data_IF_994302102028
#
_entry.id   IF_994302102028
#
_cell.length_a   1.000
_cell.length_b   1.000
_cell.length_c   1.000
_cell.angle_alpha   90.00
_cell.angle_beta   90.00
_cell.angle_gamma   90.00
#
_symmetry.space_group_name_H-M   'P 1'
#
loop_
_entity.id
_entity.type
_entity.pdbx_description
1 polymer ?
#
# COMPACT_ATOMS: atom_id res chain seq x y z
N UNK A 1 37.58 -22.40 0.15
CA UNK A 1 36.42 -23.22 0.15
C UNK A 1 35.58 -22.41 0.75
N UNK A 2 34.87 -21.40 -0.09
CA UNK A 2 33.38 -21.08 0.63
C UNK A 2 32.24 -22.30 0.61
N UNK A 3 31.90 -22.18 1.81
CA UNK A 3 30.71 -23.12 2.26
C UNK A 3 29.16 -23.11 1.17
N UNK A 4 29.20 -23.68 0.58
CA UNK A 4 27.99 -23.87 -0.30
C UNK A 4 26.72 -22.80 -0.01
N UNK A 5 26.41 -21.77 -0.36
CA UNK A 5 25.36 -21.05 -0.18
C UNK A 5 24.16 -21.50 -0.25
N UNK A 6 23.81 -21.75 0.58
CA UNK A 6 22.31 -22.88 0.01
C UNK A 6 20.93 -21.77 -0.78
N UNK A 7 21.27 -21.59 -1.83
CA UNK A 7 20.93 -20.84 -2.64
C UNK A 7 19.55 -20.33 -2.94
N UNK A 8 19.09 -21.30 -2.21
CA UNK A 8 17.26 -21.50 -2.99
C UNK A 8 16.19 -21.72 -1.15
N UNK A 9 16.91 -20.89 -0.17
CA UNK A 9 15.86 -20.74 0.84
C UNK A 9 14.77 -19.64 0.57
N UNK A 10 13.80 -20.43 -0.17
CA UNK A 10 12.54 -19.42 -0.21
C UNK A 10 11.79 -18.85 0.82
N UNK A 11 12.01 -19.67 1.84
CA UNK A 11 12.07 -19.07 3.49
C UNK A 11 12.68 -17.59 3.51
N UNK A 12 13.61 -16.99 3.08
CA UNK A 12 14.84 -16.35 3.21
C UNK A 12 13.84 -15.03 3.38
N UNK A 13 14.22 -14.11 3.49
CA UNK A 13 13.72 -12.46 3.96
C UNK A 13 14.02 -11.79 1.85
N UNK A 14 13.55 -11.41 1.78
CA UNK A 14 13.63 -10.65 0.87
C UNK A 14 14.21 -9.54 0.94
N UNK A 15 14.54 -9.06 1.97
CA UNK A 15 15.78 -8.08 1.85
C UNK A 15 16.86 -8.67 3.45
N UNK A 16 17.81 -9.04 3.22
CA UNK A 16 18.82 -9.65 3.97
C UNK A 16 19.37 -8.82 4.45
N UNK A 17 19.35 -8.43 6.40
CA UNK A 17 19.36 -7.43 6.73
C UNK A 17 21.74 -7.04 6.25
N UNK A 18 22.17 -8.15 6.78
CA UNK A 18 23.15 -7.53 6.00
C UNK A 18 23.35 -7.13 4.71
N UNK A 19 23.03 -7.44 3.86
CA UNK A 19 23.56 -6.98 2.32
C UNK A 19 22.60 -5.69 2.13
N UNK A 20 21.45 -5.44 2.74
CA UNK A 20 20.70 -4.18 2.60
C UNK A 20 20.90 -3.36 3.91
N UNK A 21 22.17 -3.54 4.54
CA UNK A 21 22.41 -2.50 5.90
C UNK A 21 20.66 -2.31 6.65
N UNK A 22 20.15 -3.18 7.02
CA UNK A 22 19.03 -3.33 8.03
C UNK A 22 19.60 -3.32 9.03
N UNK A 23 19.32 -1.80 10.27
CA UNK A 23 19.74 -2.17 11.66
C UNK A 23 18.72 -3.39 12.30
N UNK A 24 19.27 -4.04 13.27
CA UNK A 24 18.61 -4.86 14.81
C UNK A 24 17.22 -5.06 14.00
N UNK A 25 16.58 -3.76 14.85
CA UNK A 25 15.24 -3.46 15.02
C UNK A 25 14.69 -3.25 13.98
N UNK A 26 14.74 -2.72 12.62
CA UNK A 26 14.13 -3.17 11.17
C UNK A 26 14.02 -4.54 11.22
N UNK A 27 15.28 -5.31 10.93
CA UNK A 27 15.48 -6.78 10.84
C UNK A 27 14.19 -7.74 11.50
N UNK A 28 14.27 -6.66 12.86
CA UNK A 28 13.01 -8.19 13.73
C UNK A 28 11.90 -7.65 12.97
N UNK A 29 11.52 -6.84 13.12
CA UNK A 29 10.32 -5.97 12.68
C UNK A 29 9.66 -6.17 11.33
N UNK A 30 10.54 -6.51 10.31
CA UNK A 30 10.41 -7.29 9.43
C UNK A 30 10.06 -8.51 9.31
N UNK A 31 10.97 -8.93 9.99
CA UNK A 31 10.99 -10.86 10.15
C UNK A 31 9.81 -11.09 10.98
N UNK A 32 9.24 -9.97 11.90
CA UNK A 32 7.92 -10.16 12.76
C UNK A 32 6.59 -10.45 11.43
N UNK A 33 6.81 -9.34 10.25
CA UNK A 33 5.69 -9.34 8.96
C UNK A 33 5.67 -10.41 8.45
N UNK A 34 6.85 -10.98 8.14
CA UNK A 34 7.19 -12.41 6.90
C UNK A 34 6.75 -13.30 7.80
N UNK A 35 7.11 -14.05 8.97
CA UNK A 35 6.71 -14.92 10.04
C UNK A 35 4.89 -14.89 10.37
N UNK A 36 4.46 -13.49 10.27
CA UNK A 36 3.03 -13.43 10.41
C UNK A 36 2.75 -13.81 8.92
N UNK A 37 3.11 -13.25 8.13
CA UNK A 37 2.63 -13.65 6.64
C UNK A 37 2.71 -15.20 5.93
N UNK A 38 3.59 -15.99 6.43
CA UNK A 38 3.53 -17.37 6.31
C UNK A 38 2.67 -17.65 7.19
N UNK A 39 2.49 -17.74 8.61
CA UNK A 39 1.58 -18.78 9.57
C UNK A 39 0.20 -17.99 9.42
N UNK A 40 -0.37 -16.93 9.27
CA UNK A 40 -1.27 -16.44 9.39
C UNK A 40 -2.27 -16.18 8.04
N UNK A 41 -1.18 -15.52 7.28
CA UNK A 41 -1.98 -15.09 5.75
C UNK A 41 -1.95 -16.28 4.76
N UNK A 42 -0.84 -16.59 4.47
CA UNK A 42 -1.13 -17.96 3.55
C UNK A 42 -1.69 -18.81 3.81
N UNK A 43 -2.20 -19.73 4.60
CA UNK A 43 -3.72 -20.54 4.63
C UNK A 43 -4.80 -20.11 4.62
N UNK A 44 -5.09 -18.44 4.82
CA UNK A 44 -5.80 -18.02 4.84
C UNK A 44 -6.50 -17.38 3.64
N UNK A 45 -5.61 -16.95 2.87
CA UNK A 45 -5.62 -16.26 1.20
C UNK A 45 -6.29 -16.44 0.24
N UNK A 46 -6.52 -17.91 0.48
CA UNK A 46 -7.39 -18.88 -0.61
C UNK A 46 -8.36 -18.38 -0.49
N UNK A 47 -9.17 -18.83 0.53
CA UNK A 47 -10.29 -18.46 1.03
C UNK A 47 -11.09 -17.50 0.49
N UNK A 48 -11.06 -16.06 1.05
CA UNK A 48 -10.69 -14.93 0.99
C UNK A 48 -10.88 -14.46 -0.59
N UNK A 49 -9.98 -14.85 -1.14
CA UNK A 49 -9.97 -14.53 -2.85
C UNK A 49 -11.35 -15.13 -3.62
N UNK A 50 -11.57 -16.80 -3.10
CA UNK A 50 -12.50 -17.64 -3.33
C UNK A 50 -14.32 -16.91 -3.35
N UNK A 51 -13.97 -16.08 -2.01
CA UNK A 51 -15.58 -15.98 -1.39
C UNK A 51 -15.67 -14.37 -1.46
N UNK A 52 -14.89 -13.56 -1.85
CA UNK A 52 -14.54 -12.43 -2.06
C UNK A 52 -14.75 -11.40 -0.52
N UNK A 53 -14.57 -11.83 0.53
CA UNK A 53 -14.80 -11.74 1.87
C UNK A 53 -13.99 -10.74 2.34
N UNK A 54 -13.90 -9.66 3.39
CA UNK A 54 -12.61 -9.07 3.82
C UNK A 54 -12.00 -9.84 5.30
N UNK A 55 -10.71 -10.21 5.35
CA UNK A 55 -10.55 -11.27 6.55
C UNK A 55 -9.73 -10.03 7.81
N UNK A 56 -11.25 -10.30 8.23
CA UNK A 56 -11.03 -9.16 9.51
C UNK A 56 -10.57 -10.14 10.40
N UNK A 57 -10.36 -11.05 10.79
CA UNK A 57 -9.54 -11.87 11.55
C UNK A 57 -7.95 -11.70 11.46
N UNK A 58 -7.54 -11.50 10.31
CA UNK A 58 -5.93 -11.21 10.30
C UNK A 58 -6.12 -9.63 10.88
N UNK A 59 -6.90 -8.73 11.37
CA UNK A 59 -6.38 -7.51 11.28
C UNK A 59 -6.17 -7.77 12.70
N UNK A 60 -7.46 -8.92 13.53
CA UNK A 60 -7.10 -8.71 15.22
C UNK A 60 -6.02 -9.23 15.71
N UNK A 61 -5.34 -10.65 14.57
CA UNK A 61 -4.62 -11.32 14.82
C UNK A 61 -3.26 -10.06 14.76
N UNK A 62 -3.21 -8.88 13.86
CA UNK A 62 -1.98 -7.69 13.72
C UNK A 62 -1.88 -7.37 14.82
N UNK A 63 -3.22 -7.07 15.49
CA UNK A 63 -3.24 -5.75 16.72
C UNK A 63 -2.27 -7.09 17.94
N UNK A 64 -2.42 -8.09 18.15
CA UNK A 64 -1.71 -9.30 19.06
C UNK A 64 -0.26 -8.80 18.61
N UNK A 65 0.37 -8.85 17.39
CA UNK A 65 1.59 -8.87 16.76
C UNK A 65 2.35 -7.28 16.74
N UNK A 66 1.66 -6.21 17.44
CA UNK A 66 1.86 -4.49 17.18
C UNK A 66 2.06 -4.55 15.47
N UNK A 67 1.43 -5.08 14.59
CA UNK A 67 1.91 -4.79 13.12
C UNK A 67 0.36 -3.86 12.63
N UNK A 68 -0.86 -3.64 13.44
CA UNK A 68 -1.40 -2.39 13.16
C UNK A 68 -1.34 -1.11 13.63
N UNK A 69 0.15 -1.00 14.98
CA UNK A 69 0.60 -0.09 14.73
C UNK A 69 2.25 0.70 14.78
N UNK A 70 2.18 -0.26 13.60
CA UNK A 70 3.81 -0.53 13.14
C UNK A 70 4.48 0.81 13.31
N UNK A 71 3.85 2.18 12.41
CA UNK A 71 4.24 3.64 12.11
C UNK A 71 3.58 4.43 13.32
N UNK A 72 2.87 3.99 14.38
CA UNK A 72 2.59 5.01 15.45
C UNK A 72 4.32 5.03 16.67
N UNK A 73 4.93 6.18 17.06
CA UNK A 73 5.99 6.29 17.27
C UNK A 73 5.71 5.64 18.76
N UNK A 74 6.83 5.18 19.15
CA UNK A 74 7.34 4.45 20.99
C UNK A 74 6.89 5.37 21.84
N UNK A 75 6.96 6.38 21.83
CA UNK A 75 6.56 7.16 22.51
C UNK A 75 5.10 7.00 22.79
N UNK A 76 4.68 7.11 21.98
CA UNK A 76 2.68 6.80 22.09
C UNK A 76 2.55 5.12 22.06
N UNK A 77 3.18 4.39 22.16
CA UNK A 77 2.78 2.93 22.48
C UNK A 77 3.14 2.09 21.32
N UNK A 78 3.84 2.33 20.03
CA UNK A 78 3.78 1.81 18.68
C UNK A 78 5.17 1.46 18.65
N UNK A 79 5.14 0.79 17.46
CA UNK A 79 6.87 0.10 17.51
C UNK A 79 7.76 1.02 16.55
N UNK A 80 7.07 2.74 16.25
CA UNK A 80 7.92 3.39 15.78
C UNK A 80 8.95 2.92 14.46
N UNK A 81 8.23 1.82 13.16
CA UNK A 81 9.24 2.22 11.99
C UNK A 81 8.94 3.17 11.29
N UNK A 82 10.17 3.51 10.78
CA UNK A 82 9.95 4.47 9.76
C UNK A 82 9.67 4.20 8.35
N UNK A 83 9.48 4.94 7.39
CA UNK A 83 9.19 4.77 5.93
C UNK A 83 9.73 3.58 5.05
N UNK A 84 10.86 3.38 5.13
CA UNK A 84 11.15 2.51 4.69
C UNK A 84 11.16 0.70 5.42
N UNK A 85 11.23 1.19 6.68
CA UNK A 85 10.90 -0.41 7.42
C UNK A 85 9.36 -0.85 7.09
N UNK A 86 8.87 0.04 7.12
CA UNK A 86 7.14 -0.56 6.90
C UNK A 86 6.78 -0.64 5.58
N UNK A 87 7.69 -0.90 4.29
CA UNK A 87 7.45 -0.31 3.02
C UNK A 87 8.26 -2.03 3.03
N UNK A 88 9.35 -2.34 3.33
CA UNK A 88 9.69 -3.98 3.19
C UNK A 88 8.88 -4.34 4.16
N UNK A 89 8.32 -4.63 4.99
CA UNK A 89 7.33 -5.07 5.71
C UNK A 89 6.16 -5.38 5.19
N UNK A 90 5.30 -4.26 4.76
CA UNK A 90 4.75 -4.49 3.89
C UNK A 90 4.83 -5.79 2.59
N UNK A 91 5.95 -5.23 2.13
CA UNK A 91 6.41 -6.26 0.78
C UNK A 91 6.58 -7.85 1.72
N UNK A 92 6.57 -8.10 2.52
CA UNK A 92 6.75 -9.52 3.24
C UNK A 92 5.18 -9.53 3.43
N UNK A 93 4.65 -9.01 3.83
CA UNK A 93 3.15 -9.59 4.00
C UNK A 93 2.53 -9.35 2.60
N UNK A 94 2.83 -8.76 1.32
CA UNK A 94 2.55 -9.13 0.13
C UNK A 94 2.61 -10.27 -0.45
N UNK A 95 4.00 -10.67 0.08
CA UNK A 95 4.21 -12.17 -0.34
C UNK A 95 3.39 -13.21 -0.09
N UNK A 96 2.84 -13.10 0.93
CA UNK A 96 1.56 -14.49 1.20
C UNK A 96 0.01 -13.95 0.90
N UNK A 97 0.10 -12.83 1.10
CA UNK A 97 -1.48 -12.15 0.57
C UNK A 97 -1.28 -10.94 0.00
N UNK A 98 -1.87 -10.83 -0.74
CA UNK A 98 -1.88 -9.42 -1.87
C UNK A 98 -2.65 -8.60 -1.20
N UNK A 99 -3.89 -9.04 -1.11
CA UNK A 99 -5.14 -8.28 -0.60
C UNK A 99 -5.35 -7.97 1.03
N UNK A 100 -4.64 -8.57 1.72
CA UNK A 100 -4.52 -8.16 3.29
C UNK A 100 -2.89 -6.99 3.36
N UNK A 101 -2.36 -7.66 2.43
CA UNK A 101 -0.55 -6.22 2.49
C UNK A 101 -1.48 -4.95 2.14
N UNK A 102 -2.44 -5.07 1.15
CA UNK A 102 -3.19 -4.30 0.17
C UNK A 102 -4.25 -3.55 1.23
N UNK A 103 -4.50 -4.12 2.06
CA UNK A 103 -5.99 -3.43 3.11
C UNK A 103 -4.85 -2.87 4.42
N UNK A 104 -4.06 -3.28 4.36
CA UNK A 104 -3.15 -3.10 6.17
C UNK A 104 -2.50 -2.02 5.16
N UNK A 105 -2.20 -1.37 4.48
CA UNK A 105 -1.70 -0.25 3.63
C UNK A 105 -2.19 0.62 3.88
N UNK A 106 -3.86 0.46 3.04
CA UNK A 106 -4.18 1.27 3.90
C UNK A 106 -4.94 1.96 5.03
N UNK A 107 -4.72 0.86 6.31
CA UNK A 107 -4.41 1.04 7.65
C UNK A 107 -3.77 2.14 8.14
N UNK A 108 -2.61 1.40 8.36
CA UNK A 108 -1.00 2.05 8.76
C UNK A 108 -0.92 3.45 7.82
N UNK A 109 -1.36 3.72 6.23
CA UNK A 109 -1.27 4.89 5.58
C UNK A 109 -2.00 6.06 6.53
N UNK A 110 -2.93 5.90 7.21
CA UNK A 110 -3.70 6.65 8.42
C UNK A 110 -2.33 7.72 9.40
N UNK A 111 -1.96 6.62 10.41
CA UNK A 111 -1.01 6.95 10.99
C UNK A 111 0.67 7.24 10.97
N UNK A 112 1.18 6.60 9.26
CA UNK A 112 2.69 7.09 8.81
C UNK A 112 1.85 8.57 7.84
N UNK A 113 0.71 8.87 7.80
CA UNK A 113 0.43 9.95 6.88
C UNK A 113 0.61 11.66 8.01
N UNK A 114 -0.38 11.02 9.08
CA UNK A 114 -0.88 11.99 9.97
C UNK A 114 0.32 11.88 11.24
N UNK A 115 1.41 10.98 11.25
CA UNK A 115 2.63 10.89 11.82
C UNK A 115 3.89 11.03 11.68
N UNK A 116 4.61 10.33 11.20
CA UNK A 116 6.04 10.48 11.04
C UNK A 116 5.88 11.93 9.56
N UNK A 117 5.25 11.33 8.64
CA UNK A 117 5.08 12.86 7.14
C UNK A 117 5.01 13.82 8.03
N UNK A 118 3.98 13.69 8.70
CA UNK A 118 3.49 15.03 8.84
C UNK A 118 4.47 16.11 10.24
N UNK A 119 5.71 14.98 10.73
CA UNK A 119 6.29 15.88 11.27
C UNK A 119 7.51 16.48 11.04
N UNK A 120 8.07 15.99 9.35
CA UNK A 120 8.85 16.47 8.85
C UNK A 120 7.86 17.69 8.09
N UNK A 121 7.30 18.43 8.13
CA UNK A 121 6.22 19.78 7.68
C UNK A 121 6.45 20.81 8.40
N UNK A 122 6.79 22.27 7.99
CA UNK A 122 6.15 22.85 8.70
C UNK A 122 4.91 23.30 9.47
N UNK A 123 4.36 23.45 10.62
CA UNK A 123 3.58 23.75 11.03
C UNK A 123 3.75 25.07 12.55
N UNK A 124 2.88 25.54 12.38
CA UNK A 124 2.81 26.65 13.57
C UNK A 124 2.49 25.99 15.20
N UNK A 125 3.43 26.50 15.94
CA UNK A 125 3.50 25.64 17.19
C UNK A 125 1.92 25.80 18.18
N UNK A 126 0.85 26.44 17.42
CA UNK A 126 -0.21 25.90 18.03
C UNK A 126 -0.94 24.79 17.04
N UNK A 127 -1.18 24.66 15.76
CA UNK A 127 -1.23 23.66 14.94
C UNK A 127 -0.45 22.34 15.56
N UNK A 128 0.47 22.34 15.32
CA UNK A 128 1.30 20.90 15.98
C UNK A 128 1.04 20.84 17.24
N UNK A 129 0.27 21.77 18.03
CA UNK A 129 0.32 21.25 19.58
C UNK A 129 -1.32 20.61 19.12
N UNK A 130 -1.88 21.50 18.41
CA UNK A 130 -3.34 20.27 18.20
C UNK A 130 -3.58 19.45 17.33
N UNK A 131 -2.54 18.75 16.44
CA UNK A 131 -2.13 18.05 15.80
C UNK A 131 -2.06 17.23 16.71
N UNK A 132 -0.88 17.24 17.37
CA UNK A 132 -0.47 15.88 18.50
C UNK A 132 -1.21 15.53 19.43
N UNK A 133 -2.28 16.56 19.79
CA UNK A 133 -3.72 16.41 20.58
C UNK A 133 -4.16 14.93 19.48
N UNK A 134 -5.33 15.68 18.34
CA UNK A 134 -5.93 14.72 17.72
C UNK A 134 -4.74 13.73 17.19
N UNK A 135 -3.67 13.65 16.74
CA UNK A 135 -3.46 12.43 16.45
C UNK A 135 -3.51 10.59 17.52
N UNK A 136 -2.89 11.76 18.83
CA UNK A 136 -3.22 10.90 20.07
C UNK A 136 -4.63 10.07 20.57
N UNK A 137 -5.57 11.14 19.84
CA UNK A 137 -6.57 10.44 19.93
C UNK A 137 -6.56 9.06 18.96
N UNK A 138 -6.41 9.29 17.53
CA UNK A 138 -6.25 8.41 16.77
C UNK A 138 -5.77 7.02 17.10
N UNK A 139 -4.06 7.13 17.71
CA UNK A 139 -3.34 6.32 18.36
C UNK A 139 -4.07 5.58 19.28
N UNK A 140 -4.39 6.25 19.97
CA UNK A 140 -5.30 5.30 21.37
C UNK A 140 -6.59 4.27 20.63
N UNK A 141 -7.50 4.94 19.94
CA UNK A 141 -8.16 3.84 19.31
C UNK A 141 -7.23 2.68 18.35
N UNK A 142 -6.48 2.87 17.86
CA UNK A 142 -5.85 1.77 17.36
C UNK A 142 -4.93 0.78 17.65
N UNK A 143 -4.60 1.57 19.22
CA UNK A 143 -3.54 0.82 20.74
C UNK A 143 -5.00 -0.26 21.19
N UNK A 144 -5.64 0.87 21.99
CA UNK A 144 -6.39 0.88 23.00
C UNK A 144 -7.49 0.02 22.41
N UNK A 145 -8.59 -0.07 21.19
CA UNK A 145 -9.30 -0.67 21.03
C UNK A 145 -9.24 -1.66 19.68
N UNK A 146 -7.92 -1.47 19.26
CA UNK A 146 -7.75 -2.03 17.94
C UNK A 146 -8.31 -1.42 16.75
N UNK A 147 -8.66 -0.14 16.61
CA UNK A 147 -9.61 0.29 15.29
C UNK A 147 -9.44 0.15 14.18
N UNK A 148 -9.62 -0.48 12.91
CA UNK A 148 -8.91 -0.38 11.84
C UNK A 148 -9.37 0.66 11.06
N UNK A 149 -8.47 1.66 10.38
CA UNK A 149 -8.52 2.95 9.63
C UNK A 149 -8.37 2.09 8.06
N UNK A 150 -9.49 2.65 7.37
CA UNK A 150 -9.75 2.69 5.63
C UNK A 150 -8.89 4.12 5.06
N UNK A 151 -8.32 3.86 3.84
CA UNK A 151 -7.74 4.58 3.23
C UNK A 151 -9.03 5.14 1.89
N UNK A 152 -9.98 5.49 1.75
CA UNK A 152 -10.77 5.26 0.38
C UNK A 152 -10.14 6.97 -0.43
N UNK A 153 -9.51 6.79 -1.85
CA UNK A 153 -8.90 7.65 -1.99
C UNK A 153 -9.42 8.07 -3.79
N UNK A 154 -10.08 7.18 -4.45
CA UNK A 154 -10.32 7.68 -5.53
C UNK A 154 -11.77 7.70 -5.63
N UNK A 155 -12.37 8.77 -6.61
CA UNK A 155 -13.63 9.28 -6.75
C UNK A 155 -13.73 9.00 -8.40
N UNK A 156 -13.02 8.19 -9.24
CA UNK A 156 -13.44 8.07 -10.70
C UNK A 156 -13.03 9.38 -11.27
N UNK A 157 -11.83 10.32 -11.04
CA UNK A 157 -11.89 11.37 -12.23
C UNK A 157 -10.05 11.69 -11.99
N UNK A 158 -9.96 13.26 -12.42
CA UNK A 158 -8.56 13.55 -12.34
C UNK A 158 -8.31 13.82 -10.98
N UNK A 159 -8.69 13.84 -9.93
CA UNK A 159 -8.93 14.32 -8.62
C UNK A 159 -7.57 13.40 -7.49
N UNK A 160 -8.05 12.19 -8.20
CA UNK A 160 -7.24 10.92 -7.71
C UNK A 160 -5.64 10.88 -8.28
N UNK A 161 -5.69 11.74 -9.43
CA UNK A 161 -4.35 11.87 -9.98
C UNK A 161 -3.76 12.71 -9.38
N UNK A 162 -4.11 13.91 -8.65
CA UNK A 162 -3.96 15.01 -7.92
C UNK A 162 -3.53 16.66 -9.20
N UNK A 163 -4.67 16.69 -10.07
CA UNK A 163 -4.70 17.07 -10.66
C UNK A 163 -5.47 18.54 -10.60
N UNK A 164 -6.92 18.06 -10.08
CA UNK A 164 -7.96 18.42 -9.60
C UNK A 164 -8.29 18.61 -8.10
N UNK A 165 -8.74 19.47 -7.68
CA UNK A 165 -9.70 19.10 -6.50
C UNK A 165 -10.40 18.18 -6.12
N UNK A 166 -10.65 17.34 -4.96
CA UNK A 166 -11.50 16.63 -4.93
C UNK A 166 -13.20 16.43 -4.67
N UNK A 167 -13.81 16.07 -5.34
CA UNK A 167 -15.52 16.48 -5.65
C UNK A 167 -16.23 15.48 -4.10
N UNK A 168 -15.46 15.03 -3.48
CA UNK A 168 -15.60 15.20 -1.93
C UNK A 168 -16.02 16.18 -1.29
N UNK A 169 -16.52 16.60 -0.69
CA UNK A 169 -16.83 18.08 -0.21
C UNK A 169 -17.02 18.41 1.54
N UNK A 170 -16.60 18.90 2.24
CA UNK A 170 -16.64 19.25 3.55
C UNK A 170 -16.99 20.87 3.56
N UNK A 171 -18.06 20.84 3.86
CA UNK A 171 -18.72 22.12 4.21
C UNK A 171 -18.62 22.94 5.89
N UNK A 172 -17.89 23.71 6.15
CA UNK A 172 -17.72 24.01 7.74
C UNK A 172 -18.81 24.44 8.28
N UNK A 173 -19.12 23.28 9.91
CA UNK A 173 -20.15 24.46 10.36
C UNK A 173 -19.21 24.20 11.94
N UNK A 174 -20.13 24.80 12.71
CA UNK A 174 -19.99 25.03 13.93
C UNK A 174 -19.89 23.41 15.15
N UNK A 175 -18.72 23.77 15.06
CA UNK A 175 -17.75 22.31 15.84
C UNK A 175 -17.15 21.31 14.67
N UNK A 176 -17.38 21.34 13.51
CA UNK A 176 -16.90 20.80 12.89
C UNK A 176 -17.20 20.73 11.53
N UNK A 177 -17.56 19.76 10.43
CA UNK A 177 -17.55 19.70 9.15
C UNK A 177 -19.02 18.65 8.53
N UNK A 178 -19.59 19.64 7.86
CA UNK A 178 -20.79 18.72 6.61
C UNK A 178 -20.31 17.95 5.65
N UNK A 179 -19.66 16.42 5.45
CA UNK A 179 -19.01 15.79 4.59
C UNK A 179 -20.63 15.38 3.25
N UNK A 180 -19.80 15.99 1.98
CA UNK A 180 -20.87 15.06 1.31
C UNK A 180 -20.46 14.63 -0.52
N UNK A 181 -20.03 13.65 -0.73
CA UNK A 181 -20.04 13.04 -1.97
C UNK A 181 -19.60 11.60 -1.88
N UNK A 182 -18.85 10.95 -3.03
CA UNK A 182 -18.23 9.57 -2.93
C UNK A 182 -17.00 9.04 -3.08
N UNK A 183 -16.97 8.12 -2.72
CA UNK A 183 -15.61 7.21 -2.87
C UNK A 183 -15.93 6.21 -3.17
N UNK A 184 -14.61 5.73 -4.49
CA UNK A 184 -14.75 4.35 -5.73
C UNK A 184 -13.79 3.41 -5.26
N UNK A 185 -13.42 2.39 -5.20
CA UNK A 185 -12.47 1.23 -4.84
C UNK A 185 -12.26 1.50 -3.74
N UNK A 186 -13.24 1.47 -1.96
CA UNK A 186 -12.99 1.80 -1.00
C UNK A 186 -12.22 0.70 -0.72
N UNK A 187 -11.35 -0.10 -0.47
CA UNK A 187 -10.76 -1.35 0.64
C UNK A 187 -11.42 -0.96 1.98
N UNK A 188 -11.41 -1.98 2.60
CA UNK A 188 -12.46 -2.31 3.70
C UNK A 188 -13.54 -1.72 4.27
N UNK A 189 -14.29 -1.61 2.84
CA UNK A 189 -15.56 -0.99 2.91
C UNK A 189 -16.64 -1.98 4.06
N UNK A 190 -17.31 -1.48 5.08
CA UNK A 190 -18.24 -2.37 5.82
C UNK A 190 -17.45 -3.24 6.71
N UNK A 191 -16.06 -3.25 6.63
CA UNK A 191 -14.95 -3.46 7.36
C UNK A 191 -14.19 -2.69 8.79
N UNK A 192 -14.29 -1.87 7.69
CA UNK A 192 -12.81 -0.76 8.40
C UNK A 192 -13.88 -0.08 10.15
N UNK A 193 -13.44 1.13 11.19
CA UNK A 193 -13.94 1.47 12.26
C UNK A 193 -14.30 2.74 11.77
N UNK A 194 -13.27 3.16 10.98
CA UNK A 194 -12.68 5.09 10.41
C UNK A 194 -12.49 4.81 9.05
N UNK A 195 -12.88 5.43 8.46
CA UNK A 195 -12.75 6.00 6.91
C UNK A 195 -11.78 7.42 7.02
N UNK A 196 -10.49 7.42 6.42
CA UNK A 196 -9.55 8.52 6.47
C UNK A 196 -9.77 9.14 4.86
N UNK A 197 -10.84 9.97 4.93
CA UNK A 197 -11.32 10.42 3.28
C UNK A 197 -10.81 11.84 3.23
N UNK A 198 -10.25 12.12 2.03
CA UNK A 198 -9.63 13.09 1.66
C UNK A 198 -10.51 14.37 0.75
N UNK A 199 -10.95 15.40 0.98
CA UNK A 199 -12.44 16.32 0.86
C UNK A 199 -11.87 17.50 0.76
N UNK A 200 -12.11 18.01 -0.29
CA UNK A 200 -12.22 19.57 -0.94
C UNK A 200 -12.97 20.19 0.76
N UNK A 201 -12.73 21.41 1.30
CA UNK A 201 -13.13 22.38 2.22
C UNK A 201 -13.50 23.23 1.53
N UNK A 202 -14.75 23.56 1.51
CA UNK A 202 -15.49 24.72 0.82
C UNK A 202 -16.39 25.72 1.78
N UNK A 203 -15.97 26.87 1.71
CA UNK A 203 -16.77 28.00 1.89
C UNK A 203 -17.68 28.36 1.01
N UNK A 204 -19.04 28.87 1.16
CA UNK A 204 -20.02 28.87 0.51
C UNK A 204 -19.57 30.28 -0.84
N UNK A 205 -18.93 31.05 -0.77
CA UNK A 205 -18.08 31.90 -1.73
C UNK A 205 -16.91 31.20 -2.10
N UNK A 206 -16.03 30.00 -2.38
CA UNK A 206 -14.77 29.55 -2.94
C UNK A 206 -14.48 28.58 -3.99
N UNK A 207 -13.70 29.04 -4.62
CA UNK A 207 -13.67 28.04 -5.82
C UNK A 207 -13.08 26.92 -5.00
N UNK A 208 -13.44 25.63 -6.01
CA UNK A 208 -12.40 24.46 -5.13
C UNK A 208 -10.75 24.55 -5.21
N UNK A 209 -10.43 24.69 -4.72
CA UNK A 209 -8.55 24.05 -4.48
C UNK A 209 -8.27 22.89 -3.84
N UNK A 210 -6.75 22.47 -4.56
CA UNK A 210 -6.22 21.53 -4.09
C UNK A 210 -5.56 21.97 -2.57
N UNK A 211 -5.51 23.26 -2.38
CA UNK A 211 -4.72 23.51 -1.46
C UNK A 211 -5.54 23.62 0.10
N UNK A 212 -7.38 23.55 -0.30
CA UNK A 212 -7.89 23.63 0.63
C UNK A 212 -8.20 21.57 0.74
N UNK A 213 -7.57 20.55 0.47
CA UNK A 213 -7.49 19.77 1.08
C UNK A 213 -7.46 19.38 2.72
N UNK A 214 -8.81 18.46 3.23
CA UNK A 214 -8.68 18.30 4.28
C UNK A 214 -8.55 16.38 4.19
N UNK A 215 -8.28 16.19 5.77
CA UNK A 215 -8.11 14.47 5.71
C UNK A 215 -8.80 14.05 7.23
N UNK A 216 -9.80 14.01 7.06
CA UNK A 216 -10.78 13.66 8.12
C UNK A 216 -10.91 12.17 8.37
N UNK A 217 -11.03 11.67 9.19
CA UNK A 217 -11.55 10.26 9.88
C UNK A 217 -12.91 10.06 10.33
N UNK A 218 -13.46 9.58 9.17
CA UNK A 218 -14.94 9.65 9.07
C UNK A 218 -15.36 8.25 9.79
N UNK A 219 -16.18 8.63 11.05
CA UNK A 219 -16.73 6.90 11.24
C UNK A 219 -17.52 6.13 10.45
N UNK A 220 -17.34 5.00 10.39
CA UNK A 220 -18.32 3.89 9.47
C UNK A 220 -19.33 4.00 9.92
N UNK A 221 -19.90 3.97 11.01
CA UNK A 221 -21.23 4.23 11.45
C UNK A 221 -22.18 5.58 11.73
N UNK A 222 -21.28 6.51 11.41
CA UNK A 222 -21.79 8.02 10.85
C UNK A 222 -23.03 8.04 10.05
N UNK A 223 -24.06 8.36 10.96
CA UNK A 223 -25.75 9.16 10.09
C UNK A 223 -24.83 9.59 9.12
N UNK A 224 -25.23 8.73 7.59
CA UNK A 224 -25.01 8.98 6.55
C UNK A 224 -24.01 8.64 5.66
N UNK A 225 -23.92 7.75 6.00
CA UNK A 225 -22.39 6.89 5.57
C UNK A 225 -23.19 5.65 4.94
N UNK A 226 -23.07 5.46 3.62
CA UNK A 226 -23.19 4.54 2.66
C UNK A 226 -22.44 3.70 2.57
N UNK A 227 -22.88 1.99 2.45
CA UNK A 227 -21.53 1.43 1.41
C UNK A 227 -22.51 1.08 0.74
N UNK A 228 -22.24 0.72 -0.61
CA UNK A 228 -23.34 0.50 -1.51
C UNK A 228 -22.41 -0.61 -2.81
N UNK A 229 -23.11 -1.03 -3.99
CA UNK A 229 -22.75 -1.82 -4.48
C UNK A 229 -22.16 -2.76 -4.40
N UNK A 230 -21.45 -4.06 -5.49
CA UNK A 230 -21.00 -5.44 -5.23
C UNK A 230 -19.14 -5.23 -5.46
N UNK A 231 -18.99 -6.46 -5.16
CA UNK A 231 -17.35 -6.35 -5.15
C UNK A 231 -17.05 -7.56 -5.75
N UNK A 232 -17.19 -8.08 -7.04
CA UNK A 232 -16.78 -9.14 -8.15
C UNK A 232 -15.46 -8.62 -8.85
N UNK A 233 -14.32 -8.16 -8.40
CA UNK A 233 -13.45 -7.67 -9.51
C UNK A 233 -12.26 -8.97 -10.05
N UNK A 234 -11.29 -8.58 -10.80
CA UNK A 234 -10.63 -9.71 -11.44
C UNK A 234 -9.69 -9.67 -10.14
N UNK A 235 -8.89 -9.41 -9.63
CA UNK A 235 -7.82 -9.67 -8.06
C UNK A 235 -7.64 -9.23 -7.08
N UNK A 236 -7.34 -9.30 -6.06
CA UNK A 236 -7.55 -8.28 -4.82
C UNK A 236 -8.67 -8.67 -4.29
N UNK A 237 -9.41 -9.75 -4.80
CA UNK A 237 -10.38 -9.96 -4.14
C UNK A 237 -11.30 -9.45 -2.52
N UNK A 238 -9.95 -10.14 -1.70
CA UNK A 238 -10.68 -10.10 -0.49
C UNK A 238 -10.31 -8.65 0.13
N UNK A 239 -9.69 -7.43 -0.40
CA UNK A 239 -9.79 -6.45 -0.10
C UNK A 239 -11.49 -5.81 0.15
N UNK A 240 -12.70 -6.33 -0.25
CA UNK A 240 -13.76 -5.66 -0.37
C UNK A 240 -13.63 -4.02 -0.32
N UNK A 241 -13.38 -3.49 -1.66
CA UNK A 241 -12.98 -2.20 -2.21
C UNK A 241 -14.38 -1.48 -2.97
N UNK A 242 -15.56 -1.92 -1.79
CA UNK A 242 -16.80 -1.26 -3.07
C UNK A 242 -16.96 0.19 -2.97
N UNK A 243 -18.02 1.04 -2.99
CA UNK A 243 -18.13 2.46 -3.13
C UNK A 243 -18.55 2.86 -1.97
N UNK A 244 -18.55 4.62 -1.00
CA UNK A 244 -18.65 4.91 -0.02
C UNK A 244 -19.69 5.87 -0.50
N UNK A 245 -20.78 6.47 -0.02
CA UNK A 245 -21.82 7.76 -0.35
C UNK A 245 -21.27 8.32 0.96
N UNK A 246 -21.38 9.54 0.92
CA UNK A 246 -21.73 10.48 2.23
C UNK A 246 -22.55 11.34 2.04
N UNK A 247 -23.98 11.52 2.42
CA UNK A 247 -24.95 12.11 2.53
C UNK A 247 -25.01 12.44 3.73
N UNK A 248 -24.61 14.24 4.19
CA UNK A 248 -24.56 15.45 5.17
C UNK A 248 -24.24 14.41 6.64
N UNK A 249 -22.65 14.15 6.86
CA UNK A 249 -22.72 13.36 7.11
C UNK A 249 -21.50 14.27 8.25
N UNK A 250 -21.84 14.29 9.79
CA UNK A 250 -21.64 15.29 10.64
C UNK A 250 -20.19 14.53 11.02
N UNK A 251 -18.78 15.32 10.51
CA UNK A 251 -17.67 15.55 11.37
C UNK A 251 -17.27 15.95 12.18
N UNK A 252 -16.92 15.82 13.15
CA UNK A 252 -16.26 16.52 14.44
C UNK A 252 -15.01 17.10 13.92
N UNK A 253 -14.90 18.57 14.55
CA UNK A 253 -13.15 18.90 14.25
C UNK A 253 -12.19 18.08 14.76
N UNK A 254 -12.20 17.17 15.80
CA UNK A 254 -11.30 16.72 16.27
C UNK A 254 -11.04 15.32 15.29
N UNK A 255 -11.69 14.97 14.61
CA UNK A 255 -11.58 13.87 13.78
C UNK A 255 -10.60 14.39 12.14
N UNK A 256 -9.94 15.39 12.20
CA UNK A 256 -9.42 15.96 11.42
C UNK A 256 -8.26 15.58 11.78
N UNK A 257 -7.23 14.26 10.69
CA UNK A 257 -6.27 13.22 10.56
C UNK A 257 -4.80 14.13 10.48
N UNK A 258 -4.92 15.73 9.99
CA UNK A 258 -4.13 16.48 9.37
C UNK A 258 -4.71 17.91 9.38
N UNK A 259 -3.91 18.98 10.37
CA UNK A 259 -4.38 19.99 10.17
C UNK A 259 -4.51 20.30 8.53
N UNK A 260 -5.10 21.85 8.22
CA UNK A 260 -5.48 22.53 7.36
C UNK A 260 -4.40 22.87 6.34
N UNK A 261 -4.12 22.31 5.11
CA UNK A 261 -3.22 22.65 3.92
C UNK A 261 -2.00 21.99 4.40
N UNK A 262 -1.76 21.01 5.40
CA UNK A 262 -0.59 20.08 5.74
C UNK A 262 -1.14 18.82 4.68
N UNK A 263 -2.35 18.70 4.61
CA UNK A 263 -2.52 17.33 3.64
C UNK A 263 -1.42 17.53 1.62
N UNK A 264 -2.13 19.22 1.47
CA UNK A 264 -1.34 19.65 0.28
C UNK A 264 0.16 19.86 0.61
N UNK A 265 0.63 19.69 1.41
CA UNK A 265 2.34 20.17 2.13
C UNK A 265 2.74 18.78 1.58
N UNK A 266 2.04 18.10 1.99
CA UNK A 266 2.67 16.04 2.26
C UNK A 266 2.95 15.74 1.02
N UNK A 267 1.66 15.75 -0.31
CA UNK A 267 1.07 15.17 -1.30
C UNK A 267 2.62 16.30 -2.43
N UNK A 268 3.06 17.38 -2.01
CA UNK A 268 3.90 17.90 -2.80
C UNK A 268 5.37 18.10 -2.55
N UNK A 269 5.61 17.81 -1.06
CA UNK A 269 7.11 17.97 -0.01
C UNK A 269 7.59 16.80 0.08
N UNK A 270 6.32 15.54 0.47
CA UNK A 270 7.13 14.25 0.57
C UNK A 270 6.21 13.34 -0.30
N UNK A 271 6.69 13.08 -2.01
CA UNK A 271 5.63 12.77 -2.88
C UNK A 271 6.45 11.21 -2.31
N UNK A 272 6.97 10.90 -2.61
CA UNK A 272 7.37 9.04 -2.04
C UNK A 272 6.48 8.51 -0.91
N UNK A 273 5.12 9.37 -0.23
CA UNK A 273 4.00 9.24 0.44
C UNK A 273 2.98 7.86 -0.68
N UNK A 274 3.16 8.15 -1.96
CA UNK A 274 2.76 7.34 -2.64
C UNK A 274 3.23 6.49 -3.77
N UNK A 275 4.24 5.55 -2.90
CA UNK A 275 5.12 4.56 -3.36
C UNK A 275 4.60 3.77 -2.45
N UNK A 276 3.45 3.60 -1.33
CA UNK A 276 3.00 3.15 -0.32
C UNK A 276 2.21 2.16 -1.09
N UNK A 277 1.81 2.23 -2.25
CA UNK A 277 1.23 1.34 -2.85
C UNK A 277 1.84 -0.02 -3.49
N UNK A 278 3.23 0.35 -3.69
CA UNK A 278 3.95 -0.74 -4.53
C UNK A 278 4.99 -1.81 -3.52
N UNK A 279 5.16 -1.92 -2.03
CA UNK A 279 5.23 -2.60 -1.61
C UNK A 279 4.45 -4.45 -1.63
N UNK A 280 3.03 -4.13 -1.79
CA UNK A 280 2.26 -5.61 -2.04
C UNK A 280 2.74 -5.86 -3.11
N UNK A 281 3.31 -5.13 -4.43
CA UNK A 281 3.46 -5.74 -5.29
C UNK A 281 4.61 -5.99 -5.63
N UNK A 282 5.64 -5.48 -4.66
CA UNK A 282 7.29 -6.12 -5.01
C UNK A 282 6.89 -7.69 -3.93
N UNK A 283 6.08 -7.85 -2.89
CA UNK A 283 5.83 -8.79 -2.63
C UNK A 283 4.95 -9.85 -3.36
N UNK A 284 3.90 -9.78 -4.47
CA UNK A 284 3.46 -10.44 -5.27
C UNK A 284 4.74 -11.14 -5.85
N UNK A 285 5.38 -10.21 -6.83
CA UNK A 285 6.37 -10.26 -7.83
C UNK A 285 7.58 -11.88 -7.24
N UNK A 286 7.77 -11.56 -5.75
CA UNK A 286 8.31 -12.69 -5.34
C UNK A 286 7.62 -13.70 -5.20
N UNK A 287 6.73 -13.21 -4.47
CA UNK A 287 5.42 -14.88 -4.47
C UNK A 287 5.56 -15.59 -5.85
N UNK A 288 5.46 -15.09 -6.87
CA UNK A 288 5.49 -15.83 -8.25
C UNK A 288 6.80 -16.21 -8.80
N UNK A 289 7.75 -15.76 -7.89
CA UNK A 289 9.47 -16.58 -8.46
C UNK A 289 9.09 -17.37 -7.27
N UNK A 290 8.99 -17.50 -5.81
CA UNK A 290 9.47 -18.01 -5.14
C UNK A 290 8.28 -20.17 -5.17
N UNK A 291 6.71 -19.24 -5.59
CA UNK A 291 6.49 -20.44 -6.19
C UNK A 291 6.73 -21.14 -7.64
N UNK A 292 7.41 -20.53 -8.47
CA UNK A 292 7.98 -21.10 -9.54
C UNK A 292 9.57 -21.86 -9.02
N UNK A 293 9.99 -21.86 -8.30
CA UNK A 293 11.38 -22.44 -7.92
C UNK A 293 10.93 -23.75 -7.03
N UNK A 294 10.07 -23.43 -6.26
CA UNK A 294 9.16 -24.49 -5.45
C UNK A 294 8.75 -25.90 -6.50
N UNK A 295 8.14 -25.20 -7.05
CA UNK A 295 7.02 -26.05 -8.47
C UNK A 295 7.71 -26.55 -9.26
N UNK A 296 9.11 -26.16 -9.60
CA UNK A 296 9.91 -27.00 -10.67
C UNK A 296 11.06 -27.52 -9.94
N UNK A 297 11.41 -27.70 -8.49
CA UNK A 297 12.43 -28.43 -7.37
C UNK A 297 11.45 -29.67 -7.25
N UNK A 298 9.71 -29.19 -7.63
CA UNK A 298 9.07 -30.66 -6.92
C UNK A 298 8.67 -30.50 -5.64
N UNK A 299 8.78 -29.21 -4.91
CA UNK A 299 8.25 -29.28 -3.33
C UNK A 299 6.93 -28.11 -3.15
N UNK A 300 6.35 -28.48 -4.31
CA UNK A 300 5.07 -27.90 -4.15
C UNK A 300 3.61 -28.32 -3.12
N UNK A 301 3.56 -28.47 -1.92
CA UNK A 301 2.50 -29.23 -1.39
C UNK A 301 1.02 -29.19 -2.39
N UNK A 302 0.91 -30.12 -2.49
CA UNK A 302 -0.59 -30.84 -3.12
C UNK A 302 -0.14 -30.71 -4.67
N UNK A 303 1.30 -30.40 -5.34
CA UNK A 303 1.37 -31.23 -6.63
C UNK A 303 2.44 -32.88 -6.29
N UNK A 304 2.29 -33.51 -7.87
CA UNK A 304 2.98 -34.57 -7.97
C UNK A 304 4.62 -33.99 -7.29
N UNK A 305 5.43 -34.88 -6.89
CA UNK A 305 6.97 -34.37 -6.65
C UNK A 305 7.46 -34.87 -7.55
N UNK A 306 7.57 -34.26 -8.60
CA UNK A 306 8.16 -34.29 -9.87
C UNK A 306 9.04 -32.69 -10.47
N UNK A 307 9.93 -33.05 -10.89
CA UNK A 307 11.29 -32.31 -10.71
C UNK A 307 11.96 -31.95 -12.02
N UNK A 308 10.96 -30.64 -12.47
CA UNK A 308 10.84 -30.06 -13.82
C UNK A 308 12.30 -29.08 -14.01
N UNK A 309 12.89 -29.22 -13.20
CA UNK A 309 14.09 -28.21 -12.85
C UNK A 309 15.34 -28.84 -13.95
N UNK A 310 15.48 -29.42 -14.60
CA UNK A 310 16.04 -29.84 -15.39
C UNK A 310 16.17 -29.70 -17.16
N UNK A 311 15.01 -29.31 -17.10
CA UNK A 311 14.49 -28.55 -18.54
C UNK A 311 15.32 -27.35 -18.71
N UNK A 312 16.39 -26.82 -19.68
CA UNK A 312 16.60 -25.76 -20.19
C UNK A 312 15.92 -24.81 -20.33
N UNK A 313 14.87 -24.99 -21.03
CA UNK A 313 14.13 -23.62 -20.76
C UNK A 313 13.28 -23.20 -19.36
N UNK A 314 13.23 -23.99 -18.59
CA UNK A 314 12.86 -23.47 -17.81
C UNK A 314 13.82 -22.95 -17.16
N UNK A 315 14.97 -23.79 -16.73
CA UNK A 315 15.74 -22.89 -16.52
C UNK A 315 16.46 -21.20 -16.63
N UNK A 316 16.08 -21.17 -18.20
CA UNK A 316 15.97 -19.86 -19.11
C UNK A 316 15.27 -19.19 -18.23
N UNK A 317 13.89 -19.90 -18.03
CA UNK A 317 13.01 -19.08 -17.57
C UNK A 317 12.75 -17.97 -16.38
N UNK A 318 13.80 -18.99 -15.26
CA UNK A 318 13.55 -18.49 -14.11
C UNK A 318 14.73 -17.84 -14.10
N UNK A 319 16.09 -18.11 -14.37
CA UNK A 319 17.22 -17.28 -14.54
C UNK A 319 16.64 -15.54 -15.13
N UNK A 320 15.79 -15.38 -16.36
CA UNK A 320 15.07 -13.81 -16.69
C UNK A 320 13.80 -13.84 -15.45
N UNK A 321 13.35 -14.35 -14.98
CA UNK A 321 12.42 -14.22 -13.91
C UNK A 321 13.26 -13.27 -12.75
N UNK A 322 14.23 -14.42 -12.37
CA UNK A 322 15.43 -13.85 -11.49
C UNK A 322 16.36 -12.41 -11.59
N UNK A 323 16.52 -11.64 -13.10
CA UNK A 323 16.71 -11.22 -13.50
C UNK A 323 16.39 -9.84 -13.28
N UNK A 324 14.66 -9.76 -13.91
CA UNK A 324 14.26 -8.89 -13.40
C UNK A 324 13.39 -8.32 -11.85
N UNK A 325 13.56 -9.65 -11.03
CA UNK A 325 13.02 -9.30 -9.38
C UNK A 325 14.62 -8.63 -8.92
N UNK A 326 15.85 -9.39 -9.60
CA UNK A 326 16.84 -8.44 -8.74
C UNK A 326 16.64 -6.58 -9.26
N UNK A 327 16.51 -6.43 -10.32
CA UNK A 327 16.58 -4.98 -11.33
C UNK A 327 15.50 -4.31 -10.48
N UNK A 328 13.93 -4.90 -10.05
CA UNK A 328 12.67 -4.48 -9.58
C UNK A 328 13.75 -3.84 -7.82
N UNK A 329 13.70 -5.07 -7.25
CA UNK A 329 14.44 -4.62 -5.94
C UNK A 329 15.33 -4.01 -5.68
N UNK A 330 16.36 -3.87 -6.60
CA UNK A 330 17.50 -2.91 -6.45
C UNK A 330 16.98 -1.27 -6.82
N UNK A 331 16.37 -1.29 -7.71
CA UNK A 331 15.60 -0.02 -7.80
C UNK A 331 14.52 0.90 -7.15
N UNK A 332 13.66 -0.06 -6.58
CA UNK A 332 12.47 0.09 -5.44
C UNK A 332 13.58 0.18 -4.15
N UNK A 333 14.37 -0.41 -3.63
CA UNK A 333 14.88 -0.16 -2.80
C UNK A 333 16.01 1.42 -2.25
N UNK A 334 16.06 1.19 -3.76
CA UNK A 334 16.87 2.46 -3.38
C UNK A 334 15.62 4.22 -3.29
N UNK A 335 14.53 4.09 -3.93
CA UNK A 335 13.94 4.92 -4.29
C UNK A 335 12.89 4.78 -2.56
N UNK A 336 12.79 3.64 -1.89
CA UNK A 336 12.34 3.62 -0.66
C UNK A 336 13.19 4.47 0.56
N UNK A 337 14.67 3.87 0.12
CA UNK A 337 15.84 4.52 1.46
C UNK A 337 15.56 6.22 0.68
N UNK A 338 15.53 6.43 -0.05
CA UNK A 338 15.78 8.17 -0.35
C UNK A 338 14.52 9.01 -0.15
N UNK A 339 13.63 8.08 0.66
CA UNK A 339 12.22 8.93 0.86
C UNK A 339 12.31 9.67 2.51
N UNK A 340 11.97 11.10 1.64
CA UNK A 340 11.81 12.02 2.70
C UNK A 340 11.24 13.10 1.84
N UNK A 341 11.23 14.66 3.06
CA UNK A 341 10.76 15.91 2.94
C UNK A 341 11.16 16.65 2.00
N UNK A 342 10.89 17.03 0.46
CA UNK A 342 11.67 17.67 -0.17
C UNK A 342 12.57 17.11 -0.94
N UNK A 343 12.41 15.92 -1.37
CA UNK A 343 13.59 14.97 -2.20
C UNK A 343 14.39 16.04 -3.91
N UNK A 344 15.10 16.02 -3.85
CA UNK A 344 15.88 16.21 -4.78
C UNK A 344 14.74 16.06 -6.69
N UNK A 345 14.70 16.52 -8.17
CA UNK A 345 14.07 16.19 -8.84
C UNK A 345 14.55 14.88 -9.49
N UNK A 346 15.72 14.19 -8.99
CA UNK A 346 16.06 12.87 -9.72
C UNK A 346 15.59 12.02 -8.74
N UNK A 347 15.28 11.90 -7.44
CA UNK A 347 14.76 11.09 -6.60
C UNK A 347 12.91 11.51 -6.60
N UNK A 348 12.64 12.02 -6.95
CA UNK A 348 11.16 12.01 -7.40
C UNK A 348 10.92 11.33 -8.93
N UNK A 349 11.88 11.96 -9.77
CA UNK A 349 12.23 10.93 -11.26
C UNK A 349 12.06 9.27 -11.04
N UNK A 350 13.36 8.96 -9.87
CA UNK A 350 13.53 7.59 -9.27
C UNK A 350 12.09 7.15 -8.46
N UNK A 351 11.76 7.83 -7.79
CA UNK A 351 10.25 7.13 -7.02
C UNK A 351 9.24 6.67 -8.21
N UNK A 352 9.18 7.57 -9.28
CA UNK A 352 8.35 7.30 -10.55
C UNK A 352 8.20 5.69 -11.19
N UNK A 353 9.61 5.92 -11.56
CA UNK A 353 10.66 4.62 -12.08
C UNK A 353 10.07 3.66 -11.50
N UNK A 354 10.41 3.47 -9.92
CA UNK A 354 10.40 2.37 -8.92
C UNK A 354 8.89 2.05 -9.00
N UNK A 355 8.08 3.29 -8.59
CA UNK A 355 6.41 2.93 -8.94
C UNK A 355 6.31 1.77 -9.96
N UNK A 356 6.69 2.06 -11.40
CA UNK A 356 6.16 1.35 -12.45
C UNK A 356 6.77 0.40 -12.44
N UNK A 357 7.99 0.42 -12.56
CA UNK A 357 8.60 -0.73 -12.76
C UNK A 357 8.15 -2.08 -11.73
N UNK A 358 7.84 -1.59 -10.28
CA UNK A 358 7.61 -2.37 -9.25
C UNK A 358 5.95 -2.77 -9.84
N UNK A 359 4.93 -2.22 -10.20
CA UNK A 359 3.70 -2.57 -10.82
C UNK A 359 3.52 -3.42 -11.65
N UNK A 360 4.30 -2.86 -12.87
CA UNK A 360 4.31 -3.66 -14.27
C UNK A 360 5.22 -5.20 -13.84
N UNK A 361 6.19 -5.42 -13.40
CA UNK A 361 7.34 -6.48 -12.92
C UNK A 361 6.69 -7.06 -12.43
N UNK A 362 5.45 -7.03 -11.64
CA UNK A 362 5.21 -7.97 -10.54
C UNK A 362 4.21 -8.62 -11.34
N UNK A 363 3.31 -8.18 -12.68
CA UNK A 363 2.27 -9.04 -13.48
C UNK A 363 3.16 -9.48 -14.32
N UNK A 364 4.64 -9.17 -14.71
CA UNK A 364 5.52 -9.70 -16.08
C UNK A 364 5.62 -10.75 -15.56
N UNK A 365 6.50 -10.68 -14.03
CA UNK A 365 6.66 -12.22 -13.40
C UNK A 365 6.03 -13.28 -13.18
N UNK A 366 4.72 -12.63 -12.81
CA UNK A 366 3.49 -13.65 -12.58
C UNK A 366 3.24 -14.38 -13.98
N UNK A 367 2.97 -13.88 -15.19
CA UNK A 367 2.78 -14.30 -16.14
C UNK A 367 3.64 -14.90 -16.98
N UNK A 368 4.97 -15.02 -16.87
CA UNK A 368 5.92 -16.14 -16.74
C UNK A 368 5.95 -17.18 -16.29
N UNK A 369 5.88 -17.10 -14.90
CA UNK A 369 5.82 -17.99 -13.77
C UNK A 369 4.66 -19.28 -14.49
N UNK A 370 3.58 -18.40 -15.03
CA UNK A 370 2.28 -19.44 -15.24
C UNK A 370 3.02 -19.78 -16.26
N UNK A 371 3.37 -19.46 -17.31
CA UNK A 371 3.73 -19.85 -18.33
C UNK A 371 4.62 -21.07 -18.15
N UNK A 372 6.04 -20.60 -17.29
CA UNK A 372 6.29 -22.01 -16.71
C UNK A 372 6.25 -23.10 -16.35
N UNK A 373 5.18 -22.57 -15.44
CA UNK A 373 4.55 -23.89 -14.49
C UNK A 373 3.99 -24.44 -15.36
N UNK A 374 3.00 -24.08 -16.34
CA UNK A 374 2.21 -24.57 -17.08
C UNK A 374 0.56 -24.55 -16.37
N UNK A 375 0.31 -25.76 -17.65
CA UNK A 375 -1.63 -25.85 -17.14
C UNK A 375 -1.65 -25.82 -15.88
N UNK A 376 -0.82 -26.82 -14.84
CA UNK A 376 -1.70 -27.18 -13.62
C UNK A 376 -1.47 -25.84 -12.18
N UNK A 377 -0.22 -24.78 -13.09
CA UNK A 377 -0.80 -23.77 -12.30
C UNK A 377 -1.96 -22.16 -12.27
N UNK A 378 -2.09 -22.74 -13.68
CA UNK A 378 -3.98 -22.22 -13.49
C UNK A 378 -4.82 -22.43 -12.44
N UNK A 379 -4.89 -23.41 -11.60
CA UNK A 379 -5.71 -24.20 -10.96
C UNK A 379 -6.05 -23.50 -9.33
N UNK A 380 -7.17 -23.25 -9.37
CA UNK A 380 -7.13 -22.08 -8.24
C UNK A 380 -6.84 -22.83 -6.65
N UNK A 381 -7.05 -24.71 -6.69
CA UNK A 381 -6.38 -24.89 -5.96
C UNK A 381 -4.67 -24.55 -5.29
N UNK A 382 -4.11 -24.15 -6.26
CA UNK A 382 -2.98 -23.30 -5.72
C UNK A 382 -2.25 -22.31 -6.10
N UNK A 383 -1.75 -21.33 -5.32
CA UNK A 383 -1.15 -19.97 -5.14
C UNK A 383 -1.39 -19.07 -6.41
N UNK A 384 -0.94 -19.70 -7.71
CA UNK A 384 -0.11 -18.59 -8.43
C UNK A 384 -1.04 -18.17 -9.59
N UNK A 385 -2.10 -18.73 -9.54
CA UNK A 385 -3.73 -18.02 -10.30
C UNK A 385 -3.82 -16.72 -9.46
N UNK A 386 -4.40 -16.77 -8.38
CA UNK A 386 -4.34 -15.67 -7.53
C UNK A 386 -3.23 -14.53 -7.75
N UNK A 387 -2.16 -15.17 -7.35
CA UNK A 387 -1.19 -13.71 -7.43
C UNK A 387 -0.80 -13.50 -8.39
N UNK A 388 -1.40 -14.36 -9.90
CA UNK A 388 -1.14 -13.47 -11.15
C UNK A 388 -2.43 -12.61 -11.27
N UNK A 389 -4.13 -12.41 -11.27
CA UNK A 389 -5.01 -11.62 -10.99
C UNK A 389 -4.82 -10.70 -9.84
N UNK A 390 -4.36 -11.16 -9.00
CA UNK A 390 -3.63 -9.92 -8.18
C UNK A 390 -2.99 -9.09 -8.39
N UNK A 391 -1.58 -9.27 -8.79
CA UNK A 391 -0.49 -8.35 -9.88
C UNK A 391 -0.62 -7.64 -10.80
N UNK A 392 -2.19 -8.00 -11.39
CA UNK A 392 -2.64 -7.10 -12.65
C UNK A 392 -3.16 -5.77 -11.82
N UNK A 393 -3.40 -5.81 -11.03
CA UNK A 393 -4.07 -4.82 -10.14
C UNK A 393 -3.33 -3.83 -9.81
N UNK A 394 -1.61 -3.65 -9.61
CA UNK A 394 -1.47 -2.55 -9.24
C UNK A 394 -0.74 -1.08 -10.30
N UNK A 395 -0.64 -1.63 -12.35
CA UNK A 395 -0.57 -0.28 -12.54
C UNK A 395 -2.17 0.38 -12.48
N UNK A 396 -2.57 -0.46 -12.26
CA UNK A 396 -4.16 0.51 -12.51
C UNK A 396 -4.46 1.29 -11.09
N UNK A 397 -3.87 1.48 -10.19
CA UNK A 397 -4.24 1.63 -8.95
C UNK A 397 -3.86 3.30 -9.58
N UNK A 398 -4.40 4.48 -8.80
CA UNK A 398 -4.34 5.78 -8.55
C UNK A 398 -4.02 6.26 -7.75
N UNK A 399 -3.05 7.26 -7.14
CA UNK A 399 -3.09 8.30 -7.69
C UNK A 399 -1.60 8.08 -9.26
N UNK A 400 -0.98 7.20 -8.65
CA UNK A 400 -0.09 6.93 -9.88
C UNK A 400 0.24 5.49 -10.44
N UNK A 401 -0.55 5.43 -11.16
CA UNK A 401 -1.18 4.69 -12.20
C UNK A 401 0.61 3.92 -13.58
N UNK A 402 0.22 3.06 -13.98
CA UNK A 402 1.64 3.22 -15.00
C UNK A 402 1.94 4.71 -15.80
N UNK A 403 1.22 4.54 -16.30
CA UNK A 403 0.85 5.93 -17.81
C UNK A 403 1.09 6.99 -17.11
N UNK A 404 0.47 7.70 -15.68
CA UNK A 404 0.91 8.38 -14.86
C UNK A 404 2.56 8.75 -14.25
N UNK A 405 3.18 7.60 -14.35
CA UNK A 405 4.32 7.37 -14.28
C UNK A 405 5.16 7.99 -15.08
N UNK A 406 5.25 7.32 -16.22
CA UNK A 406 5.61 7.45 -17.65
C UNK A 406 5.33 8.69 -18.03
N UNK A 407 4.33 9.51 -17.75
CA UNK A 407 3.75 10.46 -18.45
C UNK A 407 4.62 11.29 -17.63
N UNK A 408 5.27 11.99 -16.54
CA UNK A 408 5.32 12.50 -15.45
C UNK A 408 7.32 12.11 -15.57
N UNK A 409 7.91 10.98 -16.08
CA UNK A 409 9.14 10.97 -15.79
C UNK A 409 9.49 11.27 -16.90
N UNK A 410 8.74 11.24 -18.57
CA UNK A 410 9.12 11.82 -19.80
C UNK A 410 9.11 13.20 -19.66
N UNK A 411 7.71 14.09 -19.29
CA UNK A 411 7.86 15.49 -19.17
C UNK A 411 8.93 15.90 -18.25
N UNK A 412 8.97 15.48 -17.32
CA UNK A 412 10.22 16.25 -16.35
C UNK A 412 11.36 16.17 -16.81
N UNK A 413 11.63 14.74 -17.77
CA UNK A 413 12.76 14.78 -18.63
C UNK A 413 13.10 15.84 -19.63
N UNK A 414 11.90 16.01 -20.20
CA UNK A 414 12.00 16.73 -21.31
C UNK A 414 11.65 18.41 -21.63
N UNK A 415 11.19 18.83 -20.52
CA UNK A 415 10.73 20.23 -20.01
C UNK A 415 11.58 20.27 -18.71
N UNK A 416 11.99 22.01 -18.64
CA UNK A 416 12.22 22.70 -17.44
C UNK A 416 11.08 23.20 -16.68
N UNK A 417 11.46 23.45 -15.64
CA UNK A 417 10.06 24.06 -14.90
C UNK A 417 9.43 25.40 -14.99
N UNK A 418 7.99 24.84 -15.35
CA UNK A 418 7.06 26.21 -16.62
C UNK A 418 7.62 26.40 -17.80
N UNK A 419 8.45 25.21 -18.27
CA UNK A 419 8.40 25.43 -20.13
C UNK A 419 7.35 25.05 -20.71
N UNK A 420 6.69 25.22 -21.48
CA UNK A 420 5.57 24.99 -22.21
C UNK A 420 5.95 25.57 -23.88
N UNK A 421 5.28 24.04 -24.64
CA UNK A 421 5.62 24.64 -26.42
C UNK A 421 4.14 26.00 -26.60
N UNK A 422 3.30 26.02 -25.78
CA UNK A 422 2.48 27.19 -25.91
C UNK A 422 2.48 28.20 -26.00
#
# INVERSE_FOLDING_TARGET
MHPPVNAHDVDAPMFAADAFRLSDVQADLIGKARRFGQRVLAPRAAQHDRDATFPIENFRDMRGEGLLSICIPKAAGGTGADFQTYCIAAAELGRYCGATALSWNMHVCSTLWSGPLADDLPMSPEDRAAHNARRGLHYSRIMDDGAVYAQPFSEGGAAAAGTVAFGTEARPVDGGFIVNGKKIFASLSGAADYYGVLCTERAVAEAASRRNTLYLAIPANAPGVQVVGDWDPLGMRGTVSRTLLFKDVLVPAAEMLMPHGVYFQAATRWPHMFLTLSPTYMGLAQAAYDFTVRYLRGEMAGTPPVKRRMFPTKQIAVAEMRVMLEQTKALWFQAITEARANPSKEQVLRAYAAQHTVMENANAIATKAIRTCGGQAMLKSLPLERIYRDSRCGSLMLPWTAEICLDRLGRETLYEPGETDE
#
